data_IF_227045864272
#
_entry.id   IF_227045864272
#
_cell.length_a   1.000
_cell.length_b   1.000
_cell.length_c   1.000
_cell.angle_alpha   90.00
_cell.angle_beta   90.00
_cell.angle_gamma   90.00
#
_symmetry.space_group_name_H-M   'P 1'
#
loop_
_entity.id
_entity.type
_entity.pdbx_description
1 polymer ?
#
# COMPACT_ATOMS: atom_id res chain seq x y z
N UNK A 1 16.34 8.66 6.87
CA UNK A 1 15.08 7.83 7.31
C UNK A 1 14.97 6.48 7.83
N UNK A 2 15.51 5.75 7.57
CA UNK A 2 15.63 4.69 7.82
C UNK A 2 16.84 4.16 8.92
N UNK A 3 17.57 4.66 8.78
CA UNK A 3 18.59 4.57 9.91
C UNK A 3 19.57 3.30 10.01
N UNK A 4 19.73 3.23 8.78
CA UNK A 4 20.63 2.21 8.59
C UNK A 4 22.27 2.65 8.56
N UNK A 5 22.77 1.07 8.97
CA UNK A 5 24.13 1.28 9.61
C UNK A 5 25.22 -0.06 8.50
N UNK A 6 26.53 0.38 9.15
CA UNK A 6 27.57 -0.89 8.64
C UNK A 6 26.75 -2.16 8.93
N UNK A 7 26.20 -2.15 10.22
CA UNK A 7 26.16 -3.39 10.91
C UNK A 7 24.85 -4.20 10.43
N UNK A 8 24.29 -3.88 9.55
CA UNK A 8 22.71 -3.78 9.25
C UNK A 8 22.77 -5.31 8.15
N UNK A 9 21.94 -6.15 8.49
CA UNK A 9 21.83 -7.28 6.69
C UNK A 9 20.77 -6.84 6.56
N UNK A 10 20.38 -6.12 5.00
CA UNK A 10 19.11 -6.25 4.43
C UNK A 10 19.16 -6.84 3.73
N UNK A 11 17.77 -7.24 3.68
CA UNK A 11 17.07 -8.28 2.89
C UNK A 11 15.63 -7.75 2.21
N UNK A 12 15.48 -7.56 1.30
CA UNK A 12 14.52 -7.30 0.42
C UNK A 12 13.28 -8.61 -0.08
N UNK A 13 12.14 -8.74 0.08
CA UNK A 13 11.48 -9.42 -0.99
C UNK A 13 10.99 -9.08 -1.68
N UNK A 14 11.10 -7.28 -2.03
CA UNK A 14 10.97 -6.27 -3.32
C UNK A 14 12.26 -7.01 -4.31
N UNK A 15 12.53 -6.98 -5.30
CA UNK A 15 13.67 -7.23 -6.23
C UNK A 15 13.97 -6.12 -6.60
N UNK A 16 15.59 -6.36 -7.09
CA UNK A 16 16.08 -4.73 -7.60
C UNK A 16 15.54 -4.47 -8.75
N UNK A 17 14.72 -5.16 -9.55
CA UNK A 17 14.58 -4.33 -11.05
C UNK A 17 12.91 -3.58 -10.46
N UNK A 18 12.71 -3.47 -9.30
CA UNK A 18 11.19 -2.66 -8.66
C UNK A 18 12.26 -1.63 -7.75
N UNK A 19 11.99 -0.38 -8.03
CA UNK A 19 12.65 1.19 -7.40
C UNK A 19 12.56 0.93 -6.28
N UNK A 20 11.67 0.22 -5.44
CA UNK A 20 11.92 -0.15 -3.71
C UNK A 20 12.94 -0.91 -3.39
N UNK A 21 13.32 -1.80 -4.08
CA UNK A 21 14.19 -2.83 -4.34
C UNK A 21 15.34 -2.78 -4.90
N UNK A 22 15.91 -2.08 -5.26
CA UNK A 22 17.30 -1.16 -6.30
C UNK A 22 17.60 -0.30 -4.84
N UNK A 23 16.59 0.45 -3.87
CA UNK A 23 17.20 1.29 -2.89
C UNK A 23 17.41 0.38 -1.65
N UNK A 24 16.47 -0.79 -1.68
CA UNK A 24 16.42 -1.60 -0.05
C UNK A 24 17.54 -2.58 -0.27
N UNK A 25 17.61 -3.33 -1.50
CA UNK A 25 18.81 -4.65 -1.43
C UNK A 25 20.18 -4.25 -2.19
N UNK A 26 20.36 -2.43 -2.94
CA UNK A 26 21.68 -1.99 -3.48
C UNK A 26 22.04 -0.78 -2.90
N UNK A 27 21.01 0.40 -3.23
CA UNK A 27 21.79 1.74 -3.41
C UNK A 27 22.23 2.36 -2.06
N UNK A 28 20.78 1.82 -0.77
CA UNK A 28 20.89 1.65 0.68
C UNK A 28 22.04 1.22 1.27
N UNK A 29 21.83 -0.30 1.11
CA UNK A 29 22.86 -0.79 2.09
C UNK A 29 24.72 -0.10 1.68
N UNK A 30 24.65 -0.16 0.42
CA UNK A 30 25.87 0.17 -0.52
C UNK A 30 26.36 1.41 -0.02
N UNK A 31 25.45 2.38 0.29
CA UNK A 31 25.83 4.07 1.18
C UNK A 31 26.36 4.03 2.54
N UNK A 32 25.82 2.72 3.23
CA UNK A 32 26.72 2.81 4.61
C UNK A 32 27.38 2.00 4.64
N UNK A 33 27.61 1.22 3.75
CA UNK A 33 28.38 -0.57 4.34
C UNK A 33 28.03 -1.47 4.73
N UNK A 34 26.75 -1.94 4.72
CA UNK A 34 25.93 -2.28 5.10
C UNK A 34 25.90 -4.05 4.07
N UNK A 35 25.49 -5.58 4.79
CA UNK A 35 25.48 -6.12 3.94
C UNK A 35 23.85 -6.86 3.50
N UNK A 36 23.78 -7.12 2.14
CA UNK A 36 22.67 -7.59 1.68
C UNK A 36 22.54 -9.12 1.45
N UNK A 37 21.55 -9.97 2.25
CA UNK A 37 21.27 -10.68 1.59
C UNK A 37 20.03 -11.04 0.06
N UNK A 38 20.76 -12.01 -0.99
CA UNK A 38 19.32 -11.59 -1.98
C UNK A 38 19.06 -12.93 -1.80
N UNK A 39 17.84 -13.01 -2.44
CA UNK A 39 16.84 -13.95 -2.86
C UNK A 39 16.78 -13.82 -4.25
N UNK A 40 17.16 -15.21 -4.89
CA UNK A 40 16.46 -15.52 -6.81
C UNK A 40 15.00 -15.60 -6.62
N UNK A 41 14.72 -16.27 -5.78
CA UNK A 41 13.57 -17.49 -6.04
C UNK A 41 12.62 -16.57 -5.51
N UNK A 42 10.99 -17.07 -5.84
CA UNK A 42 9.92 -15.91 -5.16
C UNK A 42 10.32 -16.40 -3.91
N UNK A 43 9.85 -14.77 -3.28
CA UNK A 43 9.65 -14.91 -1.95
C UNK A 43 8.51 -15.58 -1.41
N UNK A 44 8.19 -16.06 -0.84
CA UNK A 44 7.61 -17.19 0.18
C UNK A 44 7.51 -16.80 1.13
N UNK A 45 6.70 -17.27 2.13
CA UNK A 45 6.58 -16.91 3.82
C UNK A 45 8.05 -18.16 3.99
N UNK A 46 8.06 -19.08 3.62
CA UNK A 46 8.98 -20.22 3.78
C UNK A 46 10.43 -19.70 3.35
N UNK A 47 10.51 -19.42 2.01
CA UNK A 47 11.54 -18.86 1.73
C UNK A 47 12.43 -17.75 2.44
N UNK A 48 11.42 -16.47 3.12
CA UNK A 48 11.71 -15.43 4.08
C UNK A 48 11.65 -16.15 5.02
N UNK A 49 11.45 -17.00 5.72
CA UNK A 49 11.49 -17.11 6.99
C UNK A 49 12.92 -18.20 7.31
N UNK A 50 13.35 -18.77 6.04
CA UNK A 50 14.53 -19.24 5.92
C UNK A 50 15.92 -18.53 6.51
N UNK A 51 15.55 -17.54 5.42
CA UNK A 51 16.80 -16.50 5.37
C UNK A 51 16.41 -15.49 6.45
N UNK A 52 15.21 -15.42 7.54
CA UNK A 52 15.33 -14.78 8.62
C UNK A 52 15.96 -15.44 10.11
N UNK A 53 15.87 -16.52 9.47
CA UNK A 53 16.07 -17.78 10.64
C UNK A 53 17.79 -18.28 10.40
N UNK A 54 18.44 -18.70 9.67
CA UNK A 54 19.21 -19.71 8.87
C UNK A 54 20.48 -18.48 8.22
N UNK A 55 19.68 -17.07 7.70
CA UNK A 55 20.61 -15.83 6.94
C UNK A 55 21.03 -16.62 5.65
N UNK A 56 21.89 -16.01 4.98
CA UNK A 56 22.11 -15.78 3.52
C UNK A 56 22.43 -16.94 3.29
N UNK A 57 22.64 -18.33 2.50
CA UNK A 57 22.50 -19.36 1.79
C UNK A 57 24.32 -19.07 1.66
N UNK A 58 24.68 -18.33 1.47
CA UNK A 58 26.64 -18.10 1.51
C UNK A 58 27.36 -17.98 2.40
N UNK A 59 26.64 -17.45 3.76
CA UNK A 59 26.69 -17.12 5.02
C UNK A 59 25.66 -17.21 6.17
N UNK A 60 25.39 -18.71 6.28
CA UNK A 60 24.88 -19.29 7.34
C UNK A 60 25.19 -18.55 8.66
N UNK A 61 24.28 -18.08 9.21
CA UNK A 61 24.37 -16.86 10.70
C UNK A 61 24.36 -15.82 10.60
N UNK A 62 24.28 -14.96 9.18
CA UNK A 62 23.85 -13.77 9.07
C UNK A 62 22.54 -13.24 8.72
N UNK A 63 21.70 -13.27 9.75
CA UNK A 63 20.82 -12.92 10.47
C UNK A 63 20.27 -11.56 9.45
N UNK A 64 18.80 -11.79 8.86
CA UNK A 64 18.66 -10.12 8.41
C UNK A 64 17.40 -9.61 9.82
N UNK A 65 19.04 -7.97 9.51
CA UNK A 65 18.02 -6.95 10.55
C UNK A 65 16.94 -5.89 10.59
N UNK A 66 17.07 -6.07 9.21
CA UNK A 66 15.89 -5.09 8.36
C UNK A 66 15.43 -6.06 6.86
N UNK A 67 13.95 -6.15 7.26
CA UNK A 67 13.45 -6.79 6.66
C UNK A 67 12.60 -5.39 5.62
N UNK A 68 12.21 -5.87 3.89
CA UNK A 68 11.59 -4.93 3.29
C UNK A 68 10.63 -5.98 2.23
N UNK A 69 9.02 -5.73 2.62
CA UNK A 69 8.19 -5.95 1.92
C UNK A 69 7.16 -5.58 1.33
N UNK A 70 6.05 -6.15 1.20
CA UNK A 70 4.57 -5.77 0.68
C UNK A 70 3.55 -5.87 2.00
N UNK A 71 2.50 -5.35 2.08
CA UNK A 71 1.88 -5.41 3.14
C UNK A 71 0.82 -7.05 2.95
N UNK A 72 0.98 -7.91 1.70
CA UNK A 72 -0.18 -8.51 1.15
C UNK A 72 1.54 -9.77 1.62
N UNK A 73 2.72 -9.73 1.49
CA UNK A 73 3.64 -10.09 1.64
C UNK A 73 3.95 -10.52 3.42
N UNK A 74 3.56 -9.76 3.82
CA UNK A 74 3.15 -9.65 6.08
C UNK A 74 2.56 -10.35 5.86
N UNK A 75 1.41 -9.85 5.34
CA UNK A 75 -0.59 -10.92 5.46
C UNK A 75 0.28 -12.11 5.57
N UNK A 76 0.43 -12.54 4.42
CA UNK A 76 1.01 -14.17 4.06
C UNK A 76 1.69 -14.87 5.33
N UNK A 77 2.63 -14.16 5.87
CA UNK A 77 3.87 -14.53 6.58
C UNK A 77 2.75 -14.45 7.86
N UNK A 78 2.28 -13.60 8.52
CA UNK A 78 1.55 -13.70 9.71
C UNK A 78 0.47 -14.67 9.78
N UNK A 79 0.01 -15.14 8.84
CA UNK A 79 -1.47 -16.00 8.83
C UNK A 79 -0.23 -17.70 8.80
N UNK A 80 1.36 -17.81 8.54
CA UNK A 80 1.58 -18.84 8.04
C UNK A 80 1.98 -19.44 9.52
N UNK A 81 1.64 -21.08 9.27
CA UNK A 81 1.68 -21.73 10.59
C UNK A 81 2.73 -22.29 11.30
N UNK A 82 3.90 -22.04 10.60
CA UNK A 82 5.86 -21.64 10.93
C UNK A 82 5.81 -20.63 10.58
N UNK A 83 5.24 -19.61 11.61
CA UNK A 83 5.74 -17.93 11.38
C UNK A 83 7.08 -18.34 12.83
N UNK A 84 8.09 -17.90 12.63
CA UNK A 84 9.35 -17.44 13.45
C UNK A 84 8.57 -16.83 14.52
N UNK A 85 9.36 -17.33 15.85
CA UNK A 85 9.32 -16.62 16.96
C UNK A 85 9.98 -15.28 16.85
N UNK A 86 9.65 -14.08 17.18
CA UNK A 86 10.88 -12.79 18.07
C UNK A 86 12.07 -13.19 17.97
N UNK A 87 12.41 -14.75 19.33
CA UNK A 87 14.06 -14.92 19.41
C UNK A 87 14.35 -15.86 18.19
N UNK A 88 13.73 -15.94 17.41
CA UNK A 88 14.35 -16.86 16.12
C UNK A 88 15.39 -16.25 15.09
N UNK A 89 14.47 -14.55 15.15
CA UNK A 89 15.03 -13.86 13.72
C UNK A 89 15.85 -12.56 14.58
N UNK A 90 16.51 -12.08 13.89
CA UNK A 90 17.32 -10.57 14.18
C UNK A 90 16.39 -9.47 13.50
N UNK A 91 15.48 -9.77 13.32
CA UNK A 91 14.77 -7.75 12.63
C UNK A 91 14.67 -6.81 13.75
N UNK A 92 15.44 -5.89 13.84
CA UNK A 92 15.02 -4.42 14.59
C UNK A 92 14.24 -3.64 14.10
N UNK A 93 13.45 -3.75 12.71
CA UNK A 93 12.60 -3.27 11.94
C UNK A 93 12.09 -3.78 10.78
N UNK A 94 10.95 -3.80 10.29
CA UNK A 94 10.37 -3.84 8.85
C UNK A 94 10.29 -2.74 8.40
N UNK A 95 9.90 -2.83 6.44
CA UNK A 95 9.81 -1.50 5.98
C UNK A 95 8.05 -2.15 5.11
N UNK A 96 7.47 -0.78 4.90
CA UNK A 96 6.74 -1.51 4.00
C UNK A 96 6.85 -0.59 2.80
N UNK A 97 6.20 -1.10 1.73
CA UNK A 97 5.84 -0.19 0.33
C UNK A 97 4.89 -0.89 -0.58
N UNK A 98 4.19 -0.29 -1.65
CA UNK A 98 3.88 -0.87 -2.67
C UNK A 98 2.12 -0.69 -2.94
N UNK A 99 1.39 -0.74 -1.29
CA UNK A 99 0.29 -0.68 -1.21
C UNK A 99 0.22 -0.47 0.13
N UNK A 100 -0.88 0.36 0.16
CA UNK A 100 -1.20 1.12 1.77
C UNK A 100 -1.58 -0.41 2.98
N UNK A 101 -0.65 0.49 4.10
CA UNK A 101 -0.64 -1.40 5.36
C UNK A 101 -1.70 -1.21 5.86
N UNK A 102 -2.74 -1.52 5.83
CA UNK A 102 -4.23 -2.28 6.89
C UNK A 102 -3.31 -1.91 7.97
N UNK A 103 -4.21 -1.02 9.33
CA UNK A 103 -3.65 -0.92 10.43
C UNK A 103 -3.34 -2.33 11.57
N UNK A 104 -4.20 -2.92 11.43
CA UNK A 104 -4.28 -4.24 11.93
C UNK A 104 -3.20 -4.55 12.15
N UNK A 105 -2.76 -5.15 10.24
CA UNK A 105 -1.62 -5.79 10.29
C UNK A 105 -0.64 -5.60 10.74
N UNK A 106 -0.06 -4.13 10.68
CA UNK A 106 1.02 -3.63 11.35
C UNK A 106 1.10 -3.96 13.04
N UNK A 107 -0.37 -3.73 13.36
CA UNK A 107 -0.29 -3.95 15.15
C UNK A 107 0.32 -5.28 15.61
N UNK A 108 -0.50 -6.25 14.50
CA UNK A 108 -0.10 -7.78 14.18
C UNK A 108 1.08 -8.07 14.40
N UNK A 109 2.08 -7.09 13.69
CA UNK A 109 3.27 -7.24 13.24
C UNK A 109 4.13 -7.60 14.49
N UNK A 110 3.51 -6.15 15.25
CA UNK A 110 4.09 -5.80 16.00
C UNK A 110 3.94 -6.41 17.50
N UNK A 111 2.73 -6.66 17.46
CA UNK A 111 2.62 -7.43 19.18
C UNK A 111 3.43 -9.26 18.79
N UNK A 112 3.59 -9.75 17.70
CA UNK A 112 4.39 -10.65 17.60
C UNK A 112 5.62 -10.61 17.14
N UNK A 113 6.62 -9.78 16.51
CA UNK A 113 7.96 -9.50 16.60
C UNK A 113 8.57 -8.30 17.37
N UNK A 114 7.64 -7.36 18.20
CA UNK A 114 8.00 -5.98 18.92
C UNK A 114 8.62 -5.53 18.10
N UNK A 115 8.60 -5.19 16.96
CA UNK A 115 9.38 -4.27 16.10
C UNK A 115 8.38 -3.14 15.32
N UNK A 116 8.10 -2.47 14.85
CA UNK A 116 7.21 -1.86 13.90
C UNK A 116 7.52 -1.84 12.58
N UNK A 117 5.92 -2.11 11.93
CA UNK A 117 5.84 -1.81 9.91
C UNK A 117 6.45 -0.23 9.82
N UNK A 118 7.41 -0.29 9.26
CA UNK A 118 7.73 1.24 8.63
C UNK A 118 7.00 1.55 7.05
N UNK A 119 5.32 2.07 7.61
CA UNK A 119 4.96 1.86 5.76
C UNK A 119 5.35 3.42 5.37
N UNK A 120 5.68 3.21 3.83
CA UNK A 120 5.96 4.71 3.18
C UNK A 120 5.31 4.12 1.72
N UNK A 121 5.35 5.65 1.05
CA UNK A 121 4.89 5.47 -0.51
C UNK A 121 6.46 6.17 -1.09
N UNK A 122 6.42 5.54 -2.45
CA UNK A 122 6.98 6.32 -3.42
C UNK A 122 7.06 5.82 -4.61
N UNK A 123 7.25 6.46 -6.06
CA UNK A 123 7.12 5.98 -7.30
C UNK A 123 8.06 5.47 -8.14
N UNK A 124 8.06 4.87 -9.26
CA UNK A 124 9.66 4.71 -10.51
C UNK A 124 9.94 6.16 -10.52
N UNK A 125 9.02 6.68 -10.99
CA UNK A 125 9.04 8.28 -11.10
C UNK A 125 10.00 9.38 -9.75
N UNK A 126 10.20 9.32 -9.10
CA UNK A 126 10.68 9.07 -7.43
C UNK A 126 12.18 8.51 -7.20
N UNK A 127 12.27 7.54 -7.81
CA UNK A 127 12.66 6.30 -7.77
C UNK A 127 12.72 5.72 -5.89
N UNK A 128 12.33 6.05 -5.03
CA UNK A 128 12.07 5.77 -3.77
C UNK A 128 11.01 6.44 -2.93
N UNK A 129 11.02 6.21 -2.39
CA UNK A 129 9.87 6.72 -0.65
C UNK A 129 10.26 8.61 -0.29
N UNK A 130 9.06 8.95 -0.96
CA UNK A 130 9.27 10.38 0.26
C UNK A 130 8.24 10.86 0.71
N UNK A 131 7.34 10.23 1.29
CA UNK A 131 6.33 10.13 2.46
C UNK A 131 6.52 9.12 2.80
N UNK A 132 6.81 8.81 4.57
CA UNK A 132 7.29 8.03 5.33
C UNK A 132 6.50 7.72 6.43
N UNK A 133 6.17 6.65 7.92
CA UNK A 133 6.65 6.28 9.12
C UNK A 133 7.87 6.50 8.97
N UNK A 134 7.76 6.97 10.20
CA UNK A 134 9.57 6.51 10.73
C UNK A 134 9.72 5.44 11.93
N UNK A 135 10.83 5.01 11.91
CA UNK A 135 11.51 4.28 13.47
C UNK A 135 11.13 5.15 14.46
N UNK A 136 10.18 4.32 15.10
CA UNK A 136 9.88 4.72 16.85
C UNK A 136 8.77 5.67 16.82
N UNK A 137 8.09 6.22 15.03
CA UNK A 137 7.10 7.24 14.98
C UNK A 137 6.41 6.69 14.30
N UNK A 138 4.92 5.87 14.52
CA UNK A 138 4.18 5.11 13.43
C UNK A 138 3.10 5.29 13.96
N UNK A 139 2.42 6.00 12.72
CA UNK A 139 0.70 6.21 12.87
C UNK A 139 0.25 5.16 11.52
N UNK A 140 -0.06 3.78 12.51
CA UNK A 140 -0.39 2.68 11.43
C UNK A 140 -1.93 3.43 10.97
N UNK A 141 -2.28 3.22 9.43
CA UNK A 141 -3.10 3.49 8.70
C UNK A 141 -2.93 4.91 8.09
N UNK A 142 -2.06 5.13 8.70
CA UNK A 142 -0.92 6.65 7.33
C UNK A 142 0.04 5.85 6.85
N UNK A 143 0.49 7.19 5.78
CA UNK A 143 1.55 6.94 5.14
C UNK A 143 2.87 7.83 5.45
N UNK A 144 2.99 8.46 6.72
CA UNK A 144 3.42 9.23 7.94
C UNK A 144 3.43 10.80 7.37
N UNK A 145 5.04 10.87 7.41
CA UNK A 145 5.44 12.16 6.98
C UNK A 145 6.20 12.60 5.79
N UNK A 146 6.32 13.36 4.99
CA UNK A 146 7.00 14.23 3.94
C UNK A 146 8.65 13.30 4.42
N UNK A 147 8.77 12.86 3.38
CA UNK A 147 10.69 12.89 3.95
C UNK A 147 11.53 14.18 3.82
N UNK A 148 12.00 14.29 4.88
CA UNK A 148 13.02 15.75 5.20
C UNK A 148 14.02 15.98 3.45
N UNK A 149 13.61 17.10 2.87
CA UNK A 149 14.62 16.94 1.67
C UNK A 149 12.79 16.76 0.04
N UNK A 150 11.70 16.57 0.94
CA UNK A 150 10.85 16.48 -0.38
C UNK A 150 10.01 17.03 0.13
N UNK A 151 9.13 17.72 -0.63
CA UNK A 151 7.74 18.86 -0.67
C UNK A 151 6.78 17.91 -0.83
N UNK A 152 5.60 17.93 -0.16
CA UNK A 152 4.21 17.25 -0.83
C UNK A 152 2.96 18.63 -0.80
N UNK A 153 2.24 18.49 -1.98
CA UNK A 153 1.45 19.27 -2.17
C UNK A 153 0.23 18.94 -2.31
N UNK A 154 -0.95 18.53 -1.73
CA UNK A 154 -2.71 18.25 -2.64
C UNK A 154 -3.21 19.10 -2.98
N UNK A 155 -3.10 18.88 -4.28
CA UNK A 155 -4.16 19.66 -5.41
C UNK A 155 -5.19 18.76 -6.06
N UNK A 156 -6.45 20.51 -5.86
CA UNK A 156 -7.87 19.80 -6.39
C UNK A 156 -7.68 19.33 -7.58
N UNK A 157 -8.84 19.66 -8.21
CA UNK A 157 -9.38 19.67 -9.90
C UNK A 157 -9.15 20.35 -10.52
N UNK A 158 -8.94 21.92 -9.71
CA UNK A 158 -8.51 23.20 -10.62
C UNK A 158 -7.10 22.99 -10.53
N UNK A 159 -6.36 22.42 -10.12
CA UNK A 159 -4.83 22.51 -9.55
C UNK A 159 -4.65 23.64 -8.12
N UNK A 160 -5.68 23.71 -7.79
CA UNK A 160 -5.01 24.35 -6.47
C UNK A 160 -5.24 24.05 -5.51
N UNK A 161 -4.27 24.35 -4.22
CA UNK A 161 -4.57 23.86 -2.72
C UNK A 161 -5.77 23.21 -2.42
N UNK A 162 -6.21 21.82 -1.96
CA UNK A 162 -7.01 20.86 -0.93
C UNK A 162 -7.34 22.08 0.58
N UNK A 163 -8.26 22.16 0.73
CA UNK A 163 -8.56 22.31 2.53
C UNK A 163 -7.99 21.18 3.18
N UNK A 164 -7.69 21.52 4.44
CA UNK A 164 -7.26 20.18 5.06
C UNK A 164 -8.44 19.47 5.66
N UNK A 165 -7.67 17.93 5.57
CA UNK A 165 -9.05 16.69 5.93
C UNK A 165 -9.41 16.36 4.74
N UNK A 166 -8.87 17.09 3.34
CA UNK A 166 -9.80 17.04 2.25
C UNK A 166 -8.73 15.90 1.33
N UNK A 167 -9.49 15.15 0.16
CA UNK A 167 -8.75 14.29 -0.56
C UNK A 167 -7.91 15.37 -1.39
N UNK A 168 -6.88 15.52 -1.96
CA UNK A 168 -6.53 16.04 -3.50
C UNK A 168 -5.04 14.76 -4.06
N UNK A 169 -5.21 15.51 -5.54
CA UNK A 169 -4.04 14.97 -6.21
C UNK A 169 -2.31 15.05 -5.75
N UNK A 170 -1.82 14.21 -5.64
CA UNK A 170 -0.41 13.66 -4.60
C UNK A 170 0.59 14.41 -6.04
N UNK A 171 1.27 16.35 -5.37
CA UNK A 171 2.26 16.26 -6.13
C UNK A 171 3.34 15.62 -5.31
N UNK A 172 5.03 15.51 -5.59
CA UNK A 172 5.79 15.25 -5.12
C UNK A 172 6.97 16.37 -5.64
N UNK A 173 7.75 17.23 -4.81
CA UNK A 173 9.07 18.17 -4.96
C UNK A 173 10.15 17.47 -4.85
N UNK A 174 11.31 17.39 -5.46
CA UNK A 174 12.59 16.41 -4.49
C UNK A 174 13.19 16.29 -5.93
N UNK A 175 14.60 15.93 -5.08
CA UNK A 175 15.78 15.53 -5.84
C UNK A 175 16.04 14.45 -6.79
N UNK A 176 15.31 13.47 -6.41
CA UNK A 176 15.25 11.93 -7.15
C UNK A 176 14.42 11.94 -8.18
N UNK A 177 13.88 13.42 -8.44
CA UNK A 177 12.64 12.64 -9.73
C UNK A 177 13.39 12.77 -11.14
N UNK A 178 13.01 11.35 -11.92
CA UNK A 178 12.89 11.70 -12.94
C UNK A 178 12.72 12.81 -13.95
N UNK A 179 13.88 12.54 -15.50
CA UNK A 179 13.58 13.85 -16.27
C UNK A 179 12.56 13.98 -17.09
N UNK A 180 11.90 12.41 -16.87
CA UNK A 180 10.96 11.74 -18.32
C UNK A 180 11.06 11.29 -18.76
N UNK A 181 9.83 10.34 -19.32
CA UNK A 181 9.63 8.82 -19.91
C UNK A 181 10.22 8.68 -20.83
N UNK A 182 10.94 8.52 -21.35
CA UNK A 182 11.62 7.62 -22.80
C UNK A 182 10.95 7.65 -23.98
N UNK A 183 10.77 8.41 -25.58
CA UNK A 183 9.96 8.62 -26.26
C UNK A 183 8.66 8.80 -26.27
N UNK A 184 7.87 9.37 -24.93
CA UNK A 184 6.68 9.60 -24.23
C UNK A 184 6.70 11.22 -23.97
N UNK A 185 6.29 12.33 -24.99
CA UNK A 185 6.32 13.33 -24.61
C UNK A 185 5.30 13.92 -23.92
N UNK A 186 4.30 13.35 -24.30
CA UNK A 186 3.11 14.23 -23.72
C UNK A 186 2.67 13.40 -22.41
N UNK A 187 2.80 12.40 -22.12
CA UNK A 187 3.01 11.58 -20.59
C UNK A 187 4.15 12.12 -19.84
N UNK A 188 5.18 12.75 -20.03
CA UNK A 188 5.82 13.36 -19.82
C UNK A 188 5.53 14.56 -18.92
N UNK A 189 4.57 15.51 -19.80
CA UNK A 189 4.32 16.67 -19.70
C UNK A 189 3.30 16.55 -18.56
N UNK A 190 2.29 15.19 -18.38
CA UNK A 190 1.11 15.17 -17.79
C UNK A 190 1.63 14.88 -16.45
N UNK A 191 2.90 14.51 -16.27
CA UNK A 191 3.61 13.75 -14.76
C UNK A 191 4.92 14.72 -14.23
N UNK A 192 5.79 15.27 -14.79
CA UNK A 192 6.94 16.32 -14.74
C UNK A 192 6.23 17.94 -14.98
N UNK A 193 5.78 18.37 -14.00
CA UNK A 193 5.13 19.77 -14.13
C UNK A 193 6.32 20.83 -13.23
N UNK A 194 6.79 21.13 -14.41
CA UNK A 194 7.80 21.76 -14.09
C UNK A 194 9.06 21.23 -12.74
N UNK A 195 8.97 22.07 -11.14
CA UNK A 195 9.39 20.90 -10.17
C UNK A 195 8.87 19.82 -9.54
N UNK A 196 7.59 19.79 -9.78
CA UNK A 196 6.47 19.01 -9.55
C UNK A 196 6.40 17.33 -9.96
N UNK A 197 6.20 16.67 -9.43
CA UNK A 197 5.73 15.03 -10.11
C UNK A 197 4.44 14.49 -9.48
N UNK A 198 3.57 14.55 -10.39
CA UNK A 198 2.04 13.79 -10.63
C UNK A 198 2.57 12.65 -9.88
N UNK A 199 1.85 11.55 -8.66
CA UNK A 199 2.06 10.71 -8.59
C UNK A 199 0.65 9.38 -9.36
N UNK A 200 -0.13 10.51 -9.39
CA UNK A 200 -1.60 9.17 -9.71
C UNK A 200 -2.15 8.91 -8.40
N UNK A 201 -1.79 9.31 -7.48
CA UNK A 201 -2.77 9.24 -5.90
C UNK A 201 -3.25 10.21 -5.27
N UNK A 202 -4.15 10.21 -4.67
CA UNK A 202 -4.90 11.07 -4.06
C UNK A 202 -4.78 10.69 -2.61
N UNK A 203 -4.58 11.84 -1.68
CA UNK A 203 -4.07 11.67 -0.46
C UNK A 203 -5.05 12.98 0.59
N UNK A 204 -5.12 12.41 1.71
CA UNK A 204 -5.65 13.57 2.99
C UNK A 204 -4.36 14.32 3.42
N UNK A 205 -4.36 15.39 3.84
CA UNK A 205 -3.57 15.56 4.82
C UNK A 205 -4.21 15.76 6.06
N UNK A 206 -4.44 14.83 7.16
CA UNK A 206 -4.85 14.77 8.72
C UNK A 206 -3.90 16.10 9.85
N UNK A 207 -4.89 16.07 10.78
CA UNK A 207 -4.41 17.36 11.59
C UNK A 207 -3.08 17.33 12.11
N UNK A 208 -2.44 15.93 12.34
CA UNK A 208 -1.47 15.72 13.15
C UNK A 208 0.19 15.80 11.82
N UNK A 209 -0.22 16.16 10.81
CA UNK A 209 0.54 16.65 9.10
C UNK A 209 0.93 14.75 8.76
N UNK A 210 -0.09 14.07 9.55
CA UNK A 210 0.05 12.60 8.35
C UNK A 210 -0.33 12.52 7.31
N UNK A 211 0.03 12.08 6.71
CA UNK A 211 -0.94 11.32 4.95
C UNK A 211 -2.08 10.35 5.06
N UNK A 212 -3.30 9.99 4.83
CA UNK A 212 -4.36 9.26 4.57
C UNK A 212 -3.84 8.48 3.17
N UNK A 213 -3.62 7.66 2.83
CA UNK A 213 -4.10 7.23 0.82
C UNK A 213 -5.56 6.82 1.09
N UNK A 214 -6.14 7.94 0.10
CA UNK A 214 -7.41 7.79 -0.44
C UNK A 214 -7.57 6.72 -1.86
N UNK A 215 -6.97 6.34 -2.26
CA UNK A 215 -6.97 5.96 -3.52
C UNK A 215 -6.32 6.24 -4.81
N UNK A 216 -6.31 5.62 -6.27
CA UNK A 216 -5.51 6.44 -7.19
C UNK A 216 -6.50 7.58 -7.71
N UNK A 217 -5.67 8.38 -8.18
CA UNK A 217 -6.45 9.82 -9.12
C UNK A 217 -7.92 8.85 -10.08
N UNK A 218 -7.26 8.17 -10.76
CA UNK A 218 -8.05 7.28 -11.73
C UNK A 218 -9.60 6.49 -11.28
N UNK A 219 -9.38 5.64 -9.46
CA UNK A 219 -9.88 4.79 -8.96
C UNK A 219 -11.14 5.53 -7.63
N UNK A 220 -10.82 6.79 -7.87
CA UNK A 220 -11.32 7.53 -6.63
C UNK A 220 -12.86 7.83 -7.48
N UNK A 221 -13.89 7.57 -6.23
CA UNK A 221 -15.38 7.95 -6.74
C UNK A 221 -15.95 9.10 -6.08
N UNK A 222 -16.76 9.60 -7.16
CA UNK A 222 -17.52 10.63 -6.63
C UNK A 222 -18.60 10.53 -6.70
N UNK A 223 -19.42 10.02 -5.63
CA UNK A 223 -20.59 9.56 -5.10
C UNK A 223 -21.39 10.88 -4.61
N UNK A 224 -22.84 10.91 -5.32
CA UNK A 224 -23.48 12.77 -4.91
C UNK A 224 -22.86 13.72 -4.35
N UNK A 225 -21.79 13.72 -5.44
CA UNK A 225 -20.41 14.94 -5.46
C UNK A 225 -19.51 14.99 -4.18
N UNK A 226 -19.62 13.93 -3.88
CA UNK A 226 -18.68 13.36 -2.41
C UNK A 226 -17.96 13.21 -3.15
N UNK A 227 -16.16 13.03 -2.98
CA UNK A 227 -14.95 12.06 -3.02
C UNK A 227 -15.31 10.63 -2.16
N UNK A 228 -15.49 9.59 -3.01
CA UNK A 228 -15.35 8.63 -2.42
C UNK A 228 -14.05 7.61 -2.04
N UNK A 229 -13.27 7.29 -1.75
CA UNK A 229 -12.31 6.16 -1.51
C UNK A 229 -12.43 5.11 -1.43
N UNK A 230 -12.54 4.01 -2.90
CA UNK A 230 -13.02 2.32 -3.09
C UNK A 230 -12.04 1.99 -1.47
N UNK A 231 -11.06 2.42 -1.71
CA UNK A 231 -10.03 1.62 -0.21
C UNK A 231 -10.52 2.08 1.37
N UNK A 232 -11.00 2.95 1.15
CA UNK A 232 -11.66 2.83 2.70
C UNK A 232 -12.89 1.85 2.77
N UNK A 233 -13.61 2.01 1.61
CA UNK A 233 -14.82 1.33 1.93
C UNK A 233 -14.30 -0.17 2.18
N UNK A 234 -13.05 -0.72 1.35
CA UNK A 234 -12.67 -1.88 0.92
C UNK A 234 -12.17 -2.55 2.27
N UNK A 235 -11.27 -1.40 2.95
CA UNK A 235 -10.69 -2.21 4.46
C UNK A 235 -11.43 -2.02 5.67
N UNK A 236 -12.72 -0.93 5.31
CA UNK A 236 -13.90 -1.42 6.39
C UNK A 236 -14.25 -2.51 6.13
N UNK A 237 -15.31 -2.97 5.11
CA UNK A 237 -15.67 -4.43 4.52
C UNK A 237 -14.62 -5.47 5.07
N UNK A 238 -13.38 -5.42 4.93
CA UNK A 238 -12.66 -6.76 5.42
C UNK A 238 -12.46 -6.94 6.81
N UNK A 239 -13.13 -5.64 7.56
CA UNK A 239 -12.90 -6.29 8.98
C UNK A 239 -13.93 -6.81 9.42
N UNK A 240 -15.13 -7.10 8.61
CA UNK A 240 -15.95 -8.26 9.09
C UNK A 240 -15.49 -9.50 8.97
N UNK A 241 -16.05 -10.42 10.20
CA UNK A 241 -15.81 -11.62 10.26
C UNK A 241 -15.67 -12.77 9.13
N UNK A 242 -16.82 -12.22 8.23
CA UNK A 242 -17.18 -13.65 7.15
C UNK A 242 -16.47 -13.41 6.18
N UNK A 243 -15.75 -12.15 5.68
CA UNK A 243 -15.45 -11.38 5.02
C UNK A 243 -13.53 -11.76 4.58
N UNK A 244 -13.48 -12.14 3.45
CA UNK A 244 -12.04 -12.47 3.23
C UNK A 244 -11.68 -11.46 2.55
N UNK A 245 -12.32 -11.00 0.96
CA UNK A 245 -11.26 -9.61 0.18
C UNK A 245 -12.56 -9.02 -0.34
N UNK A 246 -12.28 -7.98 -0.47
CA UNK A 246 -13.27 -6.82 -0.92
C UNK A 246 -12.50 -6.06 -2.09
N UNK A 247 -13.72 -6.09 -3.01
CA UNK A 247 -12.86 -4.90 -4.12
C UNK A 247 -14.27 -3.99 -4.29
N UNK A 248 -13.71 -2.39 -4.38
CA UNK A 248 -15.09 -1.53 -4.47
C UNK A 248 -14.57 -0.78 -5.90
N UNK A 249 -15.59 -0.31 -7.17
CA UNK A 249 -16.29 -0.28 -8.03
C UNK A 249 -17.12 1.48 -8.20
N UNK A 250 -17.25 2.20 -8.93
CA UNK A 250 -18.18 2.97 -9.75
C UNK A 250 -18.73 2.20 -10.28
N UNK A 251 -20.32 2.02 -10.00
CA UNK A 251 -21.28 1.36 -10.90
C UNK A 251 -22.13 2.90 -11.19
N UNK A 252 -22.59 3.25 -12.26
CA UNK A 252 -23.43 4.37 -12.32
C UNK A 252 -25.33 3.75 -12.44
N UNK A 253 -25.98 4.10 -11.35
CA UNK A 253 -27.65 3.75 -11.53
C UNK A 253 -28.07 3.93 -12.62
N UNK A 254 -29.62 3.94 -12.50
CA UNK A 254 -30.60 3.81 -13.39
C UNK A 254 -30.35 5.57 -14.38
N UNK A 255 -30.10 6.75 -13.58
CA UNK A 255 -30.08 8.06 -13.96
C UNK A 255 -28.88 8.79 -14.50
N UNK A 256 -27.74 7.30 -14.58
CA UNK A 256 -25.95 7.87 -14.38
C UNK A 256 -25.02 8.55 -13.37
N UNK A 257 -25.81 8.08 -12.23
CA UNK A 257 -25.48 8.58 -11.13
C UNK A 257 -24.31 7.55 -10.59
N UNK A 258 -22.93 7.82 -10.37
CA UNK A 258 -21.92 6.73 -10.09
C UNK A 258 -22.36 6.18 -8.49
N UNK A 259 -22.41 5.66 -7.85
CA UNK A 259 -22.48 4.63 -7.18
C UNK A 259 -21.17 3.91 -6.40
N UNK A 260 -21.41 3.71 -5.41
CA UNK A 260 -20.52 2.17 -4.60
C UNK A 260 -20.72 0.97 -5.03
N UNK A 261 -20.22 0.26 -5.85
CA UNK A 261 -20.31 -1.34 -6.03
C UNK A 261 -18.86 -2.27 -5.42
N UNK A 262 -19.56 -3.19 -3.92
CA UNK A 262 -18.21 -3.81 -4.11
C UNK A 262 -18.79 -5.40 -4.22
N UNK A 263 -17.68 -6.21 -4.78
CA UNK A 263 -17.41 -7.50 -5.00
C UNK A 263 -16.75 -8.05 -3.46
N UNK A 264 -17.55 -9.06 -3.11
CA UNK A 264 -16.89 -9.52 -1.72
C UNK A 264 -16.73 -11.06 -2.02
N UNK A 265 -15.52 -11.47 -1.84
CA UNK A 265 -15.18 -13.33 -1.37
C UNK A 265 -15.33 -12.92 0.25
N UNK A 266 -16.42 -14.74 0.67
CA UNK A 266 -16.26 -14.66 1.81
C UNK A 266 -14.99 -15.63 2.18
N UNK A 267 -14.98 -15.82 3.52
CA UNK A 267 -13.71 -16.71 4.22
C UNK A 267 -14.48 -18.38 3.99
N UNK A 268 -13.85 -19.44 3.31
CA UNK A 268 -14.49 -20.59 3.89
C UNK A 268 -15.23 -21.04 5.10
N UNK A 269 -16.71 -21.06 4.69
CA UNK A 269 -17.15 -21.77 6.13
C UNK A 269 -18.21 -20.63 6.86
N UNK A 270 -17.78 -19.43 5.97
CA UNK A 270 -18.71 -18.34 6.34
C UNK A 270 -19.87 -17.88 5.74
N UNK A 271 -20.89 -17.16 6.44
CA UNK A 271 -22.08 -16.88 5.92
C UNK A 271 -22.28 -15.44 5.91
N UNK A 272 -23.02 -14.02 5.14
CA UNK A 272 -23.46 -13.32 5.63
C UNK A 272 -24.29 -12.37 4.23
N UNK A 273 -24.93 -11.80 4.39
CA UNK A 273 -25.96 -10.99 3.34
C UNK A 273 -25.52 -9.44 3.29
N UNK A 274 -25.82 -8.69 2.45
CA UNK A 274 -26.04 -8.25 1.59
C UNK A 274 -26.24 -6.51 2.75
N UNK A 275 -27.45 -6.90 3.22
CA UNK A 275 -27.78 -6.02 4.27
C UNK A 275 -26.90 -5.89 5.71
N UNK A 276 -26.36 -7.20 6.03
CA UNK A 276 -25.76 -7.34 7.35
C UNK A 276 -24.34 -6.22 6.83
N UNK A 277 -23.92 -6.59 5.57
CA UNK A 277 -22.14 -6.02 5.12
C UNK A 277 -23.02 -4.16 4.91
N UNK A 278 -23.91 -3.99 4.49
CA UNK A 278 -24.20 -2.46 4.39
C UNK A 278 -24.36 -1.96 5.71
N UNK A 279 -24.79 -2.54 6.54
CA UNK A 279 -25.55 -1.78 8.10
C UNK A 279 -23.55 -1.73 8.96
N UNK A 280 -22.88 -2.98 8.44
CA UNK A 280 -21.62 -3.01 9.44
C UNK A 280 -20.95 -1.16 8.67
N UNK A 281 -20.57 -1.26 7.43
CA UNK A 281 -20.06 -0.21 6.93
C UNK A 281 -20.74 0.89 7.29
N UNK A 282 -22.11 1.46 7.31
CA UNK A 282 -22.89 2.36 7.75
C UNK A 282 -22.49 2.70 9.28
N UNK A 283 -22.10 1.68 10.18
CA UNK A 283 -22.01 1.93 11.49
C UNK A 283 -20.84 2.38 11.92
N UNK A 284 -19.38 2.22 10.66
CA UNK A 284 -18.17 2.64 10.67
C UNK A 284 -17.86 4.04 9.76
N UNK A 285 -18.30 4.14 8.32
CA UNK A 285 -18.41 5.08 7.75
C UNK A 285 -19.25 5.87 7.47
N UNK A 286 -19.21 7.62 6.95
CA UNK A 286 -20.60 8.28 6.44
C UNK A 286 -21.47 7.49 5.27
N UNK A 287 -22.66 7.76 5.69
CA UNK A 287 -23.68 6.92 5.00
C UNK A 287 -23.40 7.12 3.40
N UNK A 288 -23.00 8.02 2.95
CA UNK A 288 -22.61 8.18 1.05
C UNK A 288 -21.81 7.32 0.67
N UNK A 289 -20.59 6.63 1.76
CA UNK A 289 -19.82 5.62 1.29
C UNK A 289 -19.96 4.48 1.58
N UNK A 290 -21.57 3.87 1.98
CA UNK A 290 -21.58 2.68 1.79
C UNK A 290 -21.83 1.96 0.24
N UNK A 291 -21.73 0.54 0.14
CA UNK A 291 -21.94 -0.01 -0.82
C UNK A 291 -22.78 0.28 -1.22
N UNK A 292 -23.30 0.91 -2.23
CA UNK A 292 -25.19 0.74 -2.75
C UNK A 292 -25.50 -0.73 -3.30
N UNK A 293 -24.78 -1.20 -4.29
CA UNK A 293 -24.41 -2.79 -4.46
C UNK A 293 -23.24 -3.39 -4.17
N UNK A 294 -23.92 -4.98 -3.79
CA UNK A 294 -23.04 -5.76 -2.92
C UNK A 294 -23.29 -7.19 -4.17
N UNK A 295 -21.72 -7.85 -4.82
CA UNK A 295 -22.12 -9.13 -5.55
C UNK A 295 -21.13 -9.95 -4.71
N UNK A 296 -21.41 -11.01 -4.44
CA UNK A 296 -20.83 -12.01 -3.73
C UNK A 296 -19.77 -12.90 -4.94
N UNK A 297 -18.35 -13.15 -4.63
CA UNK A 297 -17.66 -13.87 -5.89
C UNK A 297 -16.85 -14.76 -5.36
N UNK A 298 -16.41 -15.69 -6.49
CA UNK A 298 -15.43 -16.82 -6.02
C UNK A 298 -14.35 -16.06 -5.86
N UNK A 299 -13.97 -15.57 -6.55
CA UNK A 299 -12.75 -14.86 -6.82
C UNK A 299 -12.33 -13.19 -7.32
N UNK A 300 -11.37 -12.52 -6.79
CA UNK A 300 -11.32 -11.60 -7.43
C UNK A 300 -9.85 -11.47 -8.70
N UNK A 301 -9.97 -10.97 -10.09
CA UNK A 301 -9.29 -10.35 -10.88
C UNK A 301 -7.95 -10.25 -10.19
N UNK A 302 -6.81 -10.59 -10.03
CA UNK A 302 -5.65 -10.36 -9.86
C UNK A 302 -4.38 -10.15 -11.00
N UNK A 303 -3.35 -9.25 -10.47
CA UNK A 303 -1.91 -9.77 -11.01
C UNK A 303 -1.00 -10.56 -10.58
N UNK A 304 0.34 -11.01 -11.59
CA UNK A 304 1.03 -11.85 -10.60
C UNK A 304 1.45 -11.94 -8.85
N UNK A 305 1.83 -10.16 -9.13
CA UNK A 305 1.78 -9.77 -7.96
C UNK A 305 0.96 -9.84 -6.47
N UNK A 306 -0.47 -10.29 -6.74
CA UNK A 306 -1.97 -10.22 -6.09
C UNK A 306 -2.28 -8.82 -6.17
N UNK A 307 -2.11 -7.94 -6.59
CA UNK A 307 -2.58 -6.38 -7.08
C UNK A 307 -3.91 -6.65 -7.69
N UNK A 308 -5.06 -6.58 -7.03
CA UNK A 308 -6.55 -6.67 -7.70
C UNK A 308 -6.51 -5.66 -8.70
N UNK A 309 -7.23 -6.26 -9.94
CA UNK A 309 -7.28 -5.67 -11.05
C UNK A 309 -8.81 -5.14 -10.96
N UNK A 310 -9.24 -3.48 -10.73
CA UNK A 310 -10.09 -3.36 -10.80
C UNK A 310 -10.74 -2.92 -12.06
N UNK A 311 -10.20 -2.39 -12.84
CA UNK A 311 -10.45 -2.44 -14.62
C UNK A 311 -10.86 -3.32 -15.05
N UNK A 312 -11.05 -4.49 -14.66
CA UNK A 312 -11.51 -5.75 -15.40
C UNK A 312 -13.00 -5.91 -14.48
N UNK A 313 -13.04 -5.67 -13.15
CA UNK A 313 -14.12 -5.59 -12.70
C UNK A 313 -15.38 -4.24 -13.46
N UNK A 314 -14.52 -3.11 -13.58
CA UNK A 314 -15.48 -2.26 -13.96
C UNK A 314 -15.76 -2.50 -15.66
N UNK A 315 -14.80 -3.26 -16.96
CA UNK A 315 -15.41 -3.98 -18.25
C UNK A 315 -16.61 -5.32 -17.78
N UNK A 316 -16.39 -6.07 -16.84
CA UNK A 316 -17.52 -6.72 -16.66
C UNK A 316 -18.56 -6.12 -15.85
N UNK A 317 -18.79 -5.10 -15.58
CA UNK A 317 -19.64 -4.53 -14.79
C UNK A 317 -20.28 -3.69 -16.32
N UNK A 318 -19.93 -2.94 -17.26
CA UNK A 318 -20.01 -2.21 -18.43
C UNK A 318 -20.62 -3.25 -19.16
N UNK A 319 -20.53 -4.22 -18.88
CA UNK A 319 -20.74 -5.81 -20.52
C UNK A 319 -21.88 -6.33 -19.83
N UNK A 320 -22.10 -6.68 -18.16
CA UNK A 320 -23.49 -6.82 -17.92
C UNK A 320 -24.55 -6.15 -17.92
N UNK A 321 -24.39 -4.86 -18.08
CA UNK A 321 -25.44 -3.78 -18.54
C UNK A 321 -25.99 -3.22 -19.67
#
# INVERSE_FOLDING_TARGET
LLQLTENDVCFSAAKLFFAYGLGNGLTFPLTVGATTVLLADRPTPEAVFKRWTEGGAGAPGLKPTIFFGAPTGYAGMLAHPQLPSKAQTALRMASSAGEALPAELGERFKQHFGVDIVDGIGSTEMLHIFLSNRPGQVRYGTTGWPVPGYEIELRGEDGGAVPEGEPGDLYIKGPSSALMYWANREKSRETFQGGWTKSGDKYVRNADGTYTYSGRSDDMLKVSGIYVSPFEVEATLVQHPAVLEAAVIGKEDEDGLTKTKAFVVLKADQQTNEAELKAFVKDRLAPYKYPRYIEFVGELPKTATGKIQRFRLRERERAAG
#
